data_IF_203394245161
#
_entry.id   IF_203394245161
#
_cell.length_a   1.000
_cell.length_b   1.000
_cell.length_c   1.000
_cell.angle_alpha   90.00
_cell.angle_beta   90.00
_cell.angle_gamma   90.00
#
_symmetry.space_group_name_H-M   'P 1'
#
loop_
_entity.id
_entity.type
_entity.pdbx_description
1 polymer ?
#
# COMPACT_ATOMS: atom_id res chain seq x y z
N UNK A 1 17.18 -35.88 25.72
CA UNK A 1 16.42 -36.56 26.99
C UNK A 1 16.05 -35.56 27.73
N UNK A 2 14.41 -35.40 28.08
CA UNK A 2 13.95 -34.75 29.06
C UNK A 2 14.27 -35.35 30.47
N UNK A 3 14.89 -35.14 31.45
CA UNK A 3 15.17 -35.76 33.05
C UNK A 3 14.32 -35.55 33.82
N UNK A 4 13.96 -36.28 34.36
CA UNK A 4 12.58 -36.17 35.35
C UNK A 4 13.38 -35.53 36.82
N UNK A 5 12.58 -34.81 37.11
CA UNK A 5 12.96 -33.84 38.15
C UNK A 5 12.52 -35.14 39.45
N UNK A 6 11.81 -36.19 39.58
CA UNK A 6 11.34 -36.87 40.80
C UNK A 6 11.46 -38.66 39.95
N UNK A 7 12.38 -39.08 39.47
CA UNK A 7 12.31 -40.51 38.97
C UNK A 7 11.14 -41.08 38.18
N UNK A 8 10.01 -40.33 38.42
CA UNK A 8 9.10 -41.01 37.48
C UNK A 8 9.63 -41.15 36.06
N UNK A 9 9.18 -42.46 35.99
CA UNK A 9 9.35 -43.05 34.15
C UNK A 9 8.37 -43.07 33.41
N UNK A 10 7.66 -41.86 32.92
CA UNK A 10 5.98 -42.00 32.39
C UNK A 10 6.46 -41.91 30.54
N UNK A 11 5.60 -42.72 30.03
CA UNK A 11 6.00 -42.85 28.21
C UNK A 11 5.27 -41.41 28.15
N UNK A 12 5.79 -40.77 27.11
CA UNK A 12 5.28 -39.92 26.10
C UNK A 12 3.59 -39.39 26.03
N UNK A 13 3.19 -41.02 25.58
CA UNK A 13 1.87 -41.47 25.80
C UNK A 13 1.28 -41.07 26.53
N UNK A 14 1.45 -41.84 27.96
CA UNK A 14 1.05 -41.53 29.26
C UNK A 14 1.04 -40.13 29.90
N UNK A 15 2.26 -39.20 29.57
CA UNK A 15 2.48 -37.60 29.53
C UNK A 15 1.23 -37.27 28.90
N UNK A 16 1.00 -37.34 27.74
CA UNK A 16 0.41 -36.79 26.72
C UNK A 16 -1.19 -36.64 26.92
N UNK A 17 -1.47 -37.72 27.77
CA UNK A 17 -3.14 -38.27 28.04
C UNK A 17 -3.41 -37.55 29.35
N UNK A 18 -2.62 -37.80 30.47
CA UNK A 18 -2.36 -37.10 31.46
C UNK A 18 -2.93 -35.59 31.16
N UNK A 19 -1.96 -34.92 30.11
CA UNK A 19 -1.93 -33.36 29.98
C UNK A 19 -3.21 -32.87 29.33
N UNK A 20 -3.64 -33.82 28.53
CA UNK A 20 -5.12 -33.94 27.69
C UNK A 20 -6.52 -33.68 28.70
N UNK A 21 -6.22 -34.89 30.04
CA UNK A 21 -7.32 -35.14 30.93
C UNK A 21 -7.08 -34.01 31.88
N UNK A 22 -6.01 -33.57 31.84
CA UNK A 22 -6.08 -31.81 32.97
C UNK A 22 -6.30 -30.93 31.91
N UNK A 23 -6.74 -30.91 30.55
CA UNK A 23 -7.23 -29.84 29.95
C UNK A 23 -5.59 -28.98 29.03
N UNK A 24 -4.81 -29.35 29.72
CA UNK A 24 -3.73 -29.19 29.20
C UNK A 24 -3.17 -29.40 27.89
N UNK A 25 -4.21 -28.93 26.79
CA UNK A 25 -3.82 -29.14 25.17
C UNK A 25 -3.41 -27.59 25.04
N UNK A 26 -2.48 -27.92 23.45
CA UNK A 26 -2.60 -26.62 22.33
C UNK A 26 -3.67 -26.01 22.34
N UNK A 27 -4.00 -24.59 22.45
CA UNK A 27 -4.88 -24.26 21.88
C UNK A 27 -5.61 -24.27 20.68
N UNK A 28 -6.70 -24.61 20.51
CA UNK A 28 -7.24 -24.85 19.31
C UNK A 28 -8.29 -24.28 18.73
N UNK A 29 -8.97 -23.09 19.80
CA UNK A 29 -10.45 -22.33 19.48
C UNK A 29 -9.84 -20.82 18.55
N UNK A 30 -9.53 -21.52 17.40
CA UNK A 30 -9.23 -19.85 16.89
C UNK A 30 -10.37 -19.63 15.82
N UNK A 31 -10.60 -18.17 15.46
CA UNK A 31 -11.64 -18.09 15.24
C UNK A 31 -11.26 -17.74 13.52
N UNK A 32 -12.36 -17.78 12.74
CA UNK A 32 -12.00 -18.30 11.34
C UNK A 32 -11.34 -17.79 10.38
N UNK A 33 -10.85 -17.95 9.48
CA UNK A 33 -10.41 -16.92 8.75
C UNK A 33 -10.61 -15.69 8.16
N UNK A 34 -12.33 -15.87 7.96
CA UNK A 34 -12.98 -14.94 7.06
C UNK A 34 -13.52 -14.08 8.23
N UNK A 35 -13.13 -14.26 8.98
CA UNK A 35 -13.81 -13.11 10.65
C UNK A 35 -12.51 -12.42 10.60
N UNK A 36 -11.51 -12.94 10.97
CA UNK A 36 -10.06 -12.23 10.95
C UNK A 36 -9.98 -11.20 9.38
N UNK A 37 -10.13 -11.91 8.55
CA UNK A 37 -9.87 -11.58 7.22
C UNK A 37 -10.52 -9.83 6.94
N UNK A 38 -12.39 -10.34 7.45
CA UNK A 38 -13.24 -9.11 7.48
C UNK A 38 -12.43 -7.66 8.02
N UNK A 39 -12.14 -8.42 9.75
CA UNK A 39 -11.94 -7.63 10.86
C UNK A 39 -10.28 -6.55 10.44
N UNK A 40 -9.82 -6.74 9.53
CA UNK A 40 -8.87 -6.83 9.20
C UNK A 40 -9.14 -5.38 8.08
N UNK A 41 -9.52 -5.44 7.00
CA UNK A 41 -9.87 -5.11 6.13
C UNK A 41 -10.51 -3.71 6.57
N UNK A 42 -11.43 -3.82 7.81
CA UNK A 42 -12.25 -3.02 8.63
C UNK A 42 -11.36 -1.85 9.47
N UNK A 43 -10.35 -2.09 9.99
CA UNK A 43 -9.44 -1.65 10.72
C UNK A 43 -8.84 -0.60 9.22
N UNK A 44 -8.28 -1.24 8.54
CA UNK A 44 -7.38 -0.49 7.22
C UNK A 44 -8.07 0.30 6.32
N UNK A 45 -9.60 0.15 6.67
CA UNK A 45 -10.29 1.77 6.41
C UNK A 45 -10.39 2.75 6.69
N UNK A 46 -9.66 2.63 7.95
CA UNK A 46 -9.51 3.93 9.04
C UNK A 46 -8.05 4.41 9.53
N UNK A 47 -8.09 4.45 11.04
CA UNK A 47 -6.61 4.66 10.99
C UNK A 47 -5.94 3.57 11.62
N UNK A 48 -6.43 2.31 11.52
CA UNK A 48 -5.83 0.77 11.69
C UNK A 48 -4.95 1.03 10.22
N UNK A 49 -5.17 1.35 9.24
CA UNK A 49 -4.00 1.54 8.24
C UNK A 49 -2.83 1.38 8.19
N UNK A 50 -2.03 2.70 9.33
CA UNK A 50 -0.79 2.63 9.97
C UNK A 50 -0.57 1.56 10.68
N UNK A 51 -1.71 0.51 11.38
CA UNK A 51 -0.65 0.04 12.17
C UNK A 51 -0.37 -1.59 12.12
N UNK A 52 1.14 -1.42 12.66
CA UNK A 52 1.50 -2.56 12.75
C UNK A 52 1.12 -3.97 12.74
N UNK A 53 1.24 -5.07 12.30
CA UNK A 53 0.58 -6.27 12.84
C UNK A 53 0.61 -6.63 14.37
N UNK A 54 1.34 -5.87 15.14
CA UNK A 54 1.03 -6.06 16.83
C UNK A 54 -0.04 -5.41 17.08
N UNK A 55 -0.44 -4.63 16.69
CA UNK A 55 -1.35 -3.18 16.96
C UNK A 55 -2.50 -3.56 16.54
N UNK A 56 -2.50 -4.17 15.42
CA UNK A 56 -3.85 -5.03 14.58
C UNK A 56 -3.98 -6.27 15.71
N UNK A 57 -3.16 -6.99 15.54
CA UNK A 57 -3.47 -8.57 16.69
C UNK A 57 -4.04 -8.39 18.33
N UNK A 58 -3.74 -6.59 19.11
CA UNK A 58 -4.72 -6.31 20.08
C UNK A 58 -5.83 -5.84 19.92
N UNK A 59 -5.80 -5.02 18.27
CA UNK A 59 -7.19 -4.37 18.05
C UNK A 59 -8.08 -5.83 17.84
N UNK A 60 -7.49 -6.75 17.15
CA UNK A 60 -8.45 -7.86 16.58
C UNK A 60 -8.74 -8.73 17.89
N UNK A 61 -8.15 -8.85 19.06
CA UNK A 61 -7.97 -9.51 20.22
C UNK A 61 -9.18 -8.60 20.78
N UNK A 62 -8.87 -7.01 21.13
CA UNK A 62 -9.87 -6.09 22.47
C UNK A 62 -10.92 -5.69 21.61
N UNK A 63 -11.26 -5.44 20.53
CA UNK A 63 -12.55 -5.43 19.87
C UNK A 63 -13.25 -5.78 19.30
N UNK A 64 -12.82 -7.13 18.42
CA UNK A 64 -13.63 -8.23 18.11
C UNK A 64 -13.61 -9.36 18.64
N UNK A 65 -13.10 -9.47 19.26
CA UNK A 65 -12.82 -10.72 20.92
C UNK A 65 -12.70 -12.04 19.82
N UNK A 66 -11.69 -11.95 18.87
CA UNK A 66 -11.24 -12.52 17.75
C UNK A 66 -9.55 -13.50 17.94
N UNK A 67 -9.29 -14.25 18.46
CA UNK A 67 -8.45 -15.43 19.05
C UNK A 67 -7.61 -16.10 17.71
N UNK A 68 -6.54 -15.18 17.37
CA UNK A 68 -5.75 -15.25 16.17
C UNK A 68 -4.26 -15.72 16.64
N UNK A 69 -3.54 -15.94 15.84
CA UNK A 69 -1.77 -16.72 15.82
C UNK A 69 -1.47 -15.39 15.25
N UNK A 70 -0.52 -14.79 15.94
CA UNK A 70 0.19 -13.67 15.84
C UNK A 70 0.93 -13.76 14.31
N UNK A 71 1.77 -14.77 13.64
CA UNK A 71 1.97 -14.93 12.87
C UNK A 71 1.13 -14.36 11.83
N UNK A 72 0.33 -15.37 11.74
CA UNK A 72 -1.10 -15.59 10.62
C UNK A 72 -1.81 -14.30 10.91
N UNK A 73 -1.82 -13.36 12.00
CA UNK A 73 -1.98 -11.83 11.11
C UNK A 73 -0.59 -10.90 10.68
N UNK A 74 0.54 -11.54 11.10
CA UNK A 74 1.48 -10.62 9.94
C UNK A 74 1.46 -11.03 8.55
N UNK A 75 1.13 -12.39 8.29
CA UNK A 75 0.86 -13.19 6.99
C UNK A 75 -0.60 -12.39 6.36
N UNK A 76 -1.27 -12.28 6.96
CA UNK A 76 -3.00 -11.51 6.51
C UNK A 76 -2.09 -10.10 5.98
N UNK A 77 -1.55 -9.46 7.33
CA UNK A 77 -1.58 -8.14 6.65
C UNK A 77 -1.02 -7.73 6.02
N UNK A 78 0.50 -8.55 5.04
CA UNK A 78 1.14 -8.13 4.35
C UNK A 78 0.41 -8.31 3.28
N UNK A 79 -0.31 -9.63 3.22
CA UNK A 79 -1.24 -10.00 1.93
C UNK A 79 -2.64 -8.63 1.75
N UNK A 80 -3.29 -8.26 2.93
CA UNK A 80 -4.36 -7.68 2.53
C UNK A 80 -4.12 -5.57 2.59
N UNK A 81 -2.53 -5.52 2.97
CA UNK A 81 -1.96 -3.82 3.00
C UNK A 81 -2.01 -3.61 1.71
N UNK A 82 -2.46 -2.21 1.09
CA UNK A 82 -2.37 -1.86 -0.49
C UNK A 82 -1.30 -1.41 -0.58
N UNK A 83 -0.54 -0.83 0.58
CA UNK A 83 0.26 0.60 0.79
C UNK A 83 1.35 -0.54 0.37
N UNK A 84 1.65 -1.38 1.14
CA UNK A 84 2.97 -2.44 1.15
C UNK A 84 3.12 -3.21 -0.71
N UNK A 85 1.98 -3.46 -1.01
CA UNK A 85 1.89 -4.06 -2.18
C UNK A 85 2.08 -2.79 -3.02
N UNK A 86 1.74 -1.66 -3.72
CA UNK A 86 2.23 -0.76 -4.35
C UNK A 86 3.61 -0.33 -4.35
N UNK A 87 4.53 -0.45 -2.95
CA UNK A 87 5.86 -0.22 -2.77
C UNK A 87 6.50 -1.56 -3.30
N UNK A 88 6.34 -2.78 -2.85
CA UNK A 88 6.42 -4.35 -3.52
C UNK A 88 6.38 -4.03 -5.09
N UNK A 89 5.33 -3.36 -5.72
CA UNK A 89 4.97 -3.02 -7.08
C UNK A 89 5.98 -2.54 -7.60
N UNK A 90 6.16 -1.06 -6.81
CA UNK A 90 7.11 -0.15 -7.59
C UNK A 90 8.55 -0.59 -7.35
N UNK A 91 9.20 -1.43 -6.63
CA UNK A 91 10.61 -1.99 -6.23
C UNK A 91 10.83 -3.11 -7.57
N UNK A 92 9.72 -3.88 -8.01
CA UNK A 92 9.72 -5.20 -8.72
C UNK A 92 9.45 -4.28 -10.56
N UNK A 93 9.12 -2.51 -10.80
CA UNK A 93 9.36 -2.37 -11.73
C UNK A 93 9.79 -0.59 -11.81
N UNK A 94 11.23 -0.57 -11.57
CA UNK A 94 11.59 0.39 -11.24
C UNK A 94 11.36 1.53 -12.93
N UNK A 95 11.41 0.72 -13.81
CA UNK A 95 11.06 1.27 -15.40
C UNK A 95 9.76 2.48 -15.57
N UNK A 96 8.56 2.06 -14.46
CA UNK A 96 8.02 2.17 -14.65
C UNK A 96 7.58 4.30 -14.13
N UNK A 97 8.78 4.45 -13.08
CA UNK A 97 8.60 5.70 -12.53
C UNK A 97 9.79 6.34 -13.37
N UNK A 98 10.72 5.92 -14.39
CA UNK A 98 12.01 6.38 -15.50
C UNK A 98 11.11 7.85 -15.96
N UNK A 99 9.76 7.70 -16.61
CA UNK A 99 9.15 8.60 -17.36
C UNK A 99 9.51 10.05 -16.29
N UNK A 100 8.93 10.32 -14.71
CA UNK A 100 8.75 10.72 -13.85
C UNK A 100 9.98 11.30 -12.93
N UNK A 101 10.92 10.27 -12.84
CA UNK A 101 12.05 10.69 -11.74
C UNK A 101 13.07 10.93 -12.64
N UNK A 102 13.23 10.61 -13.87
CA UNK A 102 14.34 10.42 -14.53
C UNK A 102 14.19 11.09 -15.98
N UNK A 103 15.25 12.21 -15.95
CA UNK A 103 15.70 13.35 -17.34
C UNK A 103 14.64 12.60 -18.63
N UNK A 104 14.15 12.77 -19.31
CA UNK A 104 13.61 12.07 -20.44
C UNK A 104 13.83 13.48 -21.19
N UNK A 105 15.34 13.11 -22.39
CA UNK A 105 15.97 13.88 -22.84
C UNK A 105 14.54 14.32 -24.40
N UNK A 106 13.43 14.31 -23.89
CA UNK A 106 11.99 15.02 -25.46
C UNK A 106 12.26 16.88 -25.15
N UNK A 107 12.92 16.59 -26.88
CA UNK A 107 12.61 17.92 -27.40
C UNK A 107 11.41 18.49 -27.47
N UNK A 108 11.28 19.90 -26.57
CA UNK A 108 10.04 20.24 -26.66
C UNK A 108 10.07 20.58 -28.30
N UNK A 109 9.28 20.64 -29.06
CA UNK A 109 8.74 21.41 -30.37
C UNK A 109 8.47 22.63 -30.54
N UNK A 110 8.05 23.20 -31.19
CA UNK A 110 7.60 24.61 -31.22
C UNK A 110 5.91 24.11 -30.65
N UNK A 111 5.17 23.29 -31.54
CA UNK A 111 4.08 22.60 -31.56
C UNK A 111 4.16 22.64 -29.77
N UNK A 112 4.84 21.49 -29.21
CA UNK A 112 4.60 21.63 -27.72
C UNK A 112 4.36 22.34 -26.71
N UNK A 113 5.39 23.33 -27.35
CA UNK A 113 5.27 24.57 -26.22
C UNK A 113 3.95 25.45 -26.84
N UNK A 114 3.04 25.21 -28.11
CA UNK A 114 1.77 26.26 -28.01
C UNK A 114 1.25 25.41 -27.16
N UNK A 115 1.00 24.24 -27.49
CA UNK A 115 0.01 23.39 -26.44
C UNK A 115 0.15 23.38 -24.55
N UNK A 116 1.28 23.75 -24.27
CA UNK A 116 1.73 24.33 -23.32
C UNK A 116 0.88 25.51 -22.63
N UNK A 117 1.44 26.74 -23.34
CA UNK A 117 0.96 27.88 -23.41
C UNK A 117 -0.42 28.30 -23.79
N UNK A 118 -1.83 28.09 -23.55
CA UNK A 118 -2.70 28.92 -24.07
C UNK A 118 -2.85 30.18 -23.34
N UNK A 119 -2.86 31.04 -24.34
CA UNK A 119 -2.52 32.59 -23.94
C UNK A 119 -4.00 33.19 -23.54
N UNK A 120 -4.47 33.66 -22.46
CA UNK A 120 -5.42 34.47 -22.01
C UNK A 120 -5.17 35.70 -22.85
N UNK A 121 -6.62 35.63 -23.56
CA UNK A 121 -6.64 36.39 -24.65
C UNK A 121 -7.61 37.40 -24.77
N UNK A 122 -7.76 39.12 -24.45
CA UNK A 122 -9.06 40.12 -23.92
C UNK A 122 -10.13 39.74 -24.92
N UNK A 123 -11.41 40.15 -24.73
CA UNK A 123 -12.67 39.69 -25.69
C UNK A 123 -12.33 40.45 -26.71
N UNK A 124 -13.07 39.44 -28.15
CA UNK A 124 -13.23 39.75 -28.82
C UNK A 124 -13.71 41.49 -29.30
N UNK A 125 -12.91 42.31 -30.21
CA UNK A 125 -13.10 43.71 -30.49
C UNK A 125 -12.80 45.07 -29.72
N UNK A 126 -11.80 44.48 -29.10
CA UNK A 126 -10.94 45.47 -27.88
C UNK A 126 -9.44 45.76 -28.65
N UNK A 127 -9.10 47.40 -28.99
CA UNK A 127 -7.64 47.80 -29.21
C UNK A 127 -6.41 46.42 -29.11
N UNK A 128 -6.85 46.23 -27.43
CA UNK A 128 -5.75 45.05 -27.08
C UNK A 128 -5.66 44.03 -27.58
N UNK A 129 -7.23 43.09 -27.78
CA UNK A 129 -7.24 41.98 -28.80
C UNK A 129 -6.20 42.04 -30.09
N UNK A 130 -6.81 43.19 -30.58
CA UNK A 130 -5.66 43.39 -32.10
C UNK A 130 -4.41 43.49 -31.90
N UNK A 131 -3.57 44.30 -30.64
CA UNK A 131 -2.07 43.89 -30.58
C UNK A 131 -1.95 42.24 -30.09
N UNK A 132 -2.42 41.82 -29.36
CA UNK A 132 -2.59 40.34 -28.97
C UNK A 132 -2.21 39.58 -29.82
N UNK A 133 -3.28 39.57 -30.86
CA UNK A 133 -3.62 38.61 -32.11
C UNK A 133 -1.88 38.81 -32.91
N UNK A 134 -1.58 40.14 -32.63
CA UNK A 134 -0.43 40.25 -33.54
C UNK A 134 0.90 40.11 -32.81
N UNK A 135 1.05 39.76 -32.05
CA UNK A 135 2.03 39.26 -30.78
C UNK A 135 1.99 37.83 -30.91
N UNK A 136 1.19 37.25 -31.15
CA UNK A 136 0.66 35.75 -30.90
C UNK A 136 1.09 35.02 -32.30
N UNK A 137 0.73 35.78 -33.25
CA UNK A 137 1.13 35.40 -34.79
C UNK A 137 2.81 35.25 -34.48
N UNK A 138 3.61 36.51 -34.61
CA UNK A 138 4.84 36.47 -34.08
C UNK A 138 5.51 35.82 -33.23
N UNK A 139 4.82 35.35 -32.44
CA UNK A 139 4.93 34.08 -31.55
C UNK A 139 5.53 32.77 -31.87
N UNK A 140 4.30 32.45 -33.17
CA UNK A 140 3.75 31.56 -33.92
C UNK A 140 5.45 30.91 -34.83
N UNK A 141 5.44 31.88 -35.08
CA UNK A 141 6.30 32.44 -36.66
C UNK A 141 7.99 31.88 -35.47
N UNK A 142 7.92 32.49 -34.78
CA UNK A 142 9.59 32.79 -34.07
C UNK A 142 9.34 30.86 -33.50
N UNK A 143 8.08 30.29 -32.95
CA UNK A 143 8.47 29.04 -32.96
C UNK A 143 8.66 28.38 -34.20
N UNK A 144 8.11 28.17 -35.16
CA UNK A 144 8.49 27.59 -36.33
C UNK A 144 9.66 27.88 -36.77
N UNK A 145 10.70 29.40 -36.39
CA UNK A 145 12.33 28.79 -36.74
C UNK A 145 12.78 28.55 -35.95
N UNK A 146 12.53 27.97 -34.56
CA UNK A 146 13.18 27.23 -33.38
C UNK A 146 13.52 25.38 -33.69
N UNK A 147 12.59 25.31 -34.65
CA UNK A 147 12.62 23.75 -35.12
C UNK A 147 14.04 23.83 -36.06
#
# INVERSE_FOLDING_TARGET
>A
MMSSLHGVHISLRSLKSKLNAAGLYRRKDYSSTNAIIRAIRLELRGPGQLFGYRTMWQVLKQKYNLRVKRDRVMNLLQELNPRQMFLTALQQHPSLLTPVLCHSEKRLTGFDIERLFTPDVSPAGSNRRQKESVILAYWADYLLDCE
#
